data_IF_744783485934
#
_entry.id   IF_744783485934
#
_cell.length_a   1.000
_cell.length_b   1.000
_cell.length_c   1.000
_cell.angle_alpha   90.00
_cell.angle_beta   90.00
_cell.angle_gamma   90.00
#
_symmetry.space_group_name_H-M   'P 1'
#
loop_
_entity.id
_entity.type
_entity.pdbx_description
1 polymer ?
#
# COMPACT_ATOMS: atom_id res chain seq x y z
N UNK A 1 -16.31 -44.62 -17.55
CA UNK A 1 -17.25 -44.08 -16.74
C UNK A 1 -17.29 -42.55 -17.00
N UNK A 2 -18.35 -41.88 -17.68
CA UNK A 2 -18.44 -40.49 -17.80
C UNK A 2 -18.56 -39.64 -16.24
N UNK A 3 -17.23 -38.73 -16.68
CA UNK A 3 -17.59 -37.43 -15.70
C UNK A 3 -18.91 -36.87 -15.31
N UNK A 4 -19.67 -37.06 -14.61
CA UNK A 4 -20.89 -36.37 -14.24
C UNK A 4 -20.11 -34.53 -14.46
N UNK A 5 -20.61 -34.06 -14.88
CA UNK A 5 -20.52 -32.55 -15.64
C UNK A 5 -21.68 -31.48 -14.19
N UNK A 6 -20.43 -31.82 -13.09
CA UNK A 6 -20.87 -30.48 -11.62
C UNK A 6 -21.16 -29.49 -12.36
N UNK A 7 -22.14 -28.58 -11.61
CA UNK A 7 -22.75 -27.94 -11.62
C UNK A 7 -21.72 -26.44 -11.63
N UNK A 8 -21.28 -25.68 -12.39
CA UNK A 8 -20.89 -24.32 -11.99
C UNK A 8 -20.99 -23.40 -10.54
N UNK A 9 -20.10 -23.89 -9.89
CA UNK A 9 -20.81 -23.57 -8.07
C UNK A 9 -20.33 -21.79 -8.34
N UNK A 10 -19.57 -21.05 -9.34
CA UNK A 10 -19.69 -19.72 -8.95
C UNK A 10 -21.33 -18.76 -9.95
N UNK A 11 -21.59 -19.85 -10.17
CA UNK A 11 -23.12 -19.27 -11.01
C UNK A 11 -23.82 -19.39 -9.75
N UNK A 12 -24.21 -20.47 -9.02
CA UNK A 12 -24.93 -20.76 -7.69
C UNK A 12 -24.65 -20.09 -6.66
N UNK A 13 -23.74 -19.04 -6.51
CA UNK A 13 -23.41 -18.28 -5.87
C UNK A 13 -23.38 -17.02 -5.50
N UNK A 14 -24.32 -16.58 -6.34
CA UNK A 14 -24.26 -15.32 -7.01
C UNK A 14 -22.87 -14.39 -6.80
N UNK A 15 -22.72 -13.89 -8.24
CA UNK A 15 -21.45 -13.54 -8.45
C UNK A 15 -21.04 -12.03 -8.32
N UNK A 16 -21.64 -11.17 -6.96
CA UNK A 16 -21.83 -10.14 -6.39
C UNK A 16 -21.20 -9.88 -4.79
N UNK A 17 -20.44 -9.68 -4.87
CA UNK A 17 -19.85 -9.55 -2.78
C UNK A 17 -20.87 -8.35 -2.19
N UNK A 18 -21.88 -8.36 -1.72
CA UNK A 18 -22.52 -7.42 -1.15
C UNK A 18 -22.54 -7.65 0.16
N UNK A 19 -22.26 -6.96 1.29
CA UNK A 19 -22.47 -6.52 3.01
C UNK A 19 -23.40 -6.92 3.60
N UNK A 20 -24.67 -7.75 3.01
CA UNK A 20 -25.43 -8.15 3.82
C UNK A 20 -25.31 -9.77 4.86
N UNK A 21 -25.91 -10.09 5.22
CA UNK A 21 -25.47 -11.23 5.88
C UNK A 21 -26.11 -12.47 5.19
N UNK A 22 -25.73 -12.73 3.48
CA UNK A 22 -25.91 -13.40 2.50
C UNK A 22 -25.65 -14.42 2.87
N UNK A 23 -26.41 -15.60 2.27
CA UNK A 23 -25.73 -17.07 2.31
C UNK A 23 -26.88 -18.18 3.02
N UNK A 24 -27.11 -17.70 4.08
CA UNK A 24 -27.76 -18.97 5.26
C UNK A 24 -28.77 -19.27 4.25
N UNK A 25 -29.96 -19.17 3.85
CA UNK A 25 -30.84 -19.29 3.51
C UNK A 25 -30.55 -20.21 1.64
N UNK A 26 -29.45 -19.04 1.23
CA UNK A 26 -29.20 -20.20 -0.39
C UNK A 26 -28.08 -21.30 0.18
N UNK A 27 -27.71 -21.63 1.15
CA UNK A 27 -26.63 -22.38 1.80
C UNK A 27 -27.87 -23.58 2.03
N UNK A 28 -28.92 -23.74 2.75
CA UNK A 28 -29.96 -24.53 3.20
C UNK A 28 -30.47 -25.27 1.76
N UNK A 29 -30.61 -24.41 0.24
CA UNK A 29 -31.06 -24.67 -0.67
C UNK A 29 -29.68 -25.99 -1.53
N UNK A 30 -28.25 -25.93 -0.88
CA UNK A 30 -27.63 -26.41 -1.17
C UNK A 30 -27.85 -28.79 -1.14
N UNK A 31 -27.03 -29.31 -2.05
CA UNK A 31 -27.13 -30.72 -1.93
C UNK A 31 -26.22 -31.02 -0.79
N UNK A 32 -26.47 -32.21 -0.27
CA UNK A 32 -24.85 -32.20 0.64
C UNK A 32 -23.61 -32.23 0.03
N UNK A 33 -23.72 -32.91 -1.00
CA UNK A 33 -22.30 -33.00 -1.85
C UNK A 33 -21.81 -31.48 -2.13
N UNK A 34 -22.69 -30.49 -2.66
CA UNK A 34 -22.61 -29.35 -2.83
C UNK A 34 -21.61 -28.35 -1.57
N UNK A 35 -22.04 -28.62 -0.64
CA UNK A 35 -21.91 -28.54 1.02
C UNK A 35 -20.87 -28.85 1.28
N UNK A 36 -20.35 -29.94 0.71
CA UNK A 36 -19.03 -30.68 1.09
C UNK A 36 -17.90 -30.04 0.48
N UNK A 37 -17.94 -29.69 -0.97
CA UNK A 37 -17.59 -28.53 -2.03
C UNK A 37 -17.11 -27.20 -1.42
N UNK A 38 -18.25 -26.64 -0.96
CA UNK A 38 -18.15 -25.38 -0.50
C UNK A 38 -17.37 -25.29 0.79
N UNK A 39 -17.29 -26.57 1.78
CA UNK A 39 -16.45 -26.44 3.42
C UNK A 39 -14.86 -27.39 2.27
N UNK A 40 -14.67 -27.64 1.50
CA UNK A 40 -13.50 -27.96 0.89
C UNK A 40 -13.04 -26.78 0.31
N UNK A 41 -13.60 -25.95 -0.41
CA UNK A 41 -13.32 -24.88 -0.76
C UNK A 41 -12.67 -23.59 0.99
N UNK A 42 -13.48 -23.45 1.29
CA UNK A 42 -13.21 -22.46 2.58
C UNK A 42 -11.99 -22.87 3.17
N UNK A 43 -11.90 -24.65 3.21
CA UNK A 43 -10.49 -24.99 4.08
C UNK A 43 -9.22 -24.51 3.35
N UNK A 44 -9.56 -24.28 2.08
CA UNK A 44 -8.39 -23.89 0.99
C UNK A 44 -8.13 -22.35 1.40
N UNK A 45 -9.79 -21.30 0.99
CA UNK A 45 -9.59 -19.86 1.52
C UNK A 45 -8.82 -19.67 2.86
N UNK A 46 -8.83 -21.05 4.03
CA UNK A 46 -8.27 -20.49 5.28
C UNK A 46 -6.63 -20.94 5.16
N UNK A 47 -6.44 -21.98 4.20
CA UNK A 47 -4.83 -21.82 3.91
C UNK A 47 -4.16 -21.07 3.13
N UNK A 48 -5.22 -19.87 2.15
CA UNK A 48 -4.61 -18.85 1.44
C UNK A 48 -4.40 -18.15 2.59
N UNK A 49 -5.41 -17.58 3.47
CA UNK A 49 -5.47 -16.38 4.66
C UNK A 49 -4.37 -16.70 5.23
N UNK A 50 -3.95 -17.62 6.01
CA UNK A 50 -2.81 -18.51 6.90
C UNK A 50 -1.56 -17.82 6.01
N UNK A 51 -1.34 -18.09 5.18
CA UNK A 51 0.10 -17.27 3.95
C UNK A 51 -0.46 -15.84 3.89
N UNK A 52 -0.90 -15.33 3.48
CA UNK A 52 -1.13 -14.26 3.86
C UNK A 52 -1.01 -13.37 5.27
N UNK A 53 -1.46 -13.82 6.20
CA UNK A 53 -0.55 -13.52 7.24
C UNK A 53 0.82 -13.41 7.37
N UNK A 54 1.62 -14.48 7.26
CA UNK A 54 2.68 -15.09 7.14
C UNK A 54 3.46 -13.68 5.97
N UNK A 55 3.12 -13.58 5.11
CA UNK A 55 3.14 -12.12 3.98
C UNK A 55 3.59 -11.27 4.48
N UNK A 56 2.45 -10.51 5.39
CA UNK A 56 2.15 -9.24 5.87
C UNK A 56 2.71 -9.23 7.12
N UNK A 57 2.94 -10.13 7.67
CA UNK A 57 4.11 -9.62 8.72
C UNK A 57 5.37 -9.72 8.86
N UNK A 58 5.88 -10.52 7.55
CA UNK A 58 7.20 -10.11 6.73
C UNK A 58 7.34 -9.30 6.05
N UNK A 59 6.33 -8.37 5.66
CA UNK A 59 5.99 -6.97 5.09
C UNK A 59 7.17 -6.10 6.38
N UNK A 60 6.02 -6.36 7.43
CA UNK A 60 5.34 -5.35 8.52
C UNK A 60 7.19 -5.09 8.99
N UNK A 61 7.66 -6.00 9.46
CA UNK A 61 9.41 -6.48 9.47
C UNK A 61 10.14 -5.62 8.34
N UNK A 62 9.63 -5.86 7.40
CA UNK A 62 10.64 -5.33 6.85
C UNK A 62 10.64 -3.51 6.79
N UNK A 63 9.19 -2.74 6.63
CA UNK A 63 8.92 -1.87 7.18
C UNK A 63 9.35 -1.03 8.34
N UNK A 64 9.58 -2.18 9.20
CA UNK A 64 10.14 -1.88 10.76
C UNK A 64 11.62 -1.34 10.45
N UNK A 65 12.31 -2.51 9.60
CA UNK A 65 13.71 -2.09 9.12
C UNK A 65 13.91 -0.78 8.98
N UNK A 66 13.32 -0.40 7.77
CA UNK A 66 13.91 0.45 6.72
C UNK A 66 13.36 1.67 7.41
N UNK A 67 12.23 1.72 8.53
CA UNK A 67 11.78 3.24 9.18
C UNK A 67 13.16 3.70 10.27
N UNK A 68 13.98 2.88 10.43
CA UNK A 68 15.58 2.90 11.23
C UNK A 68 16.15 4.34 10.00
N UNK A 69 16.30 3.74 8.93
CA UNK A 69 16.90 4.19 7.81
C UNK A 69 16.32 5.56 7.15
N UNK A 70 14.97 5.76 7.12
CA UNK A 70 14.44 6.98 7.14
C UNK A 70 14.23 8.02 8.53
N UNK A 71 14.65 7.60 9.10
CA UNK A 71 14.41 8.06 10.64
C UNK A 71 15.57 8.97 10.35
N UNK A 72 16.88 8.96 10.38
CA UNK A 72 17.76 9.24 10.06
C UNK A 72 18.06 10.68 9.07
N UNK A 73 17.14 10.37 7.88
CA UNK A 73 17.01 11.59 6.99
C UNK A 73 15.98 12.45 7.15
N UNK A 74 14.93 11.97 7.88
CA UNK A 74 13.81 12.74 8.81
C UNK A 74 13.89 13.23 9.60
N UNK A 75 14.89 13.29 10.66
CA UNK A 75 15.65 13.94 12.01
C UNK A 75 16.39 14.85 11.03
N UNK A 76 17.18 14.55 10.00
CA UNK A 76 18.18 15.47 9.17
C UNK A 76 17.13 16.73 9.11
N UNK A 77 16.22 16.63 7.93
CA UNK A 77 15.27 17.35 7.51
C UNK A 77 14.54 18.38 8.43
N UNK A 78 14.80 17.95 9.56
CA UNK A 78 13.25 18.39 11.01
C UNK A 78 14.73 19.76 11.27
N UNK A 79 16.24 18.83 11.55
CA UNK A 79 16.70 19.63 11.98
C UNK A 79 16.98 21.19 11.17
N UNK A 80 17.09 20.64 9.76
CA UNK A 80 17.15 21.96 8.86
C UNK A 80 15.91 23.16 8.58
N UNK A 81 15.16 22.29 8.93
CA UNK A 81 13.70 23.10 8.68
C UNK A 81 13.90 24.01 10.01
N UNK A 82 14.01 23.43 11.40
CA UNK A 82 14.20 24.16 12.27
C UNK A 82 14.89 25.22 12.83
N UNK A 83 15.63 25.35 12.02
CA UNK A 83 17.15 26.06 11.63
C UNK A 83 18.17 25.69 12.96
N UNK A 84 17.94 24.53 13.46
CA UNK A 84 18.84 24.09 14.38
C UNK A 84 20.15 23.27 14.04
N UNK A 85 20.41 23.49 12.42
CA UNK A 85 21.57 22.75 11.58
C UNK A 85 21.60 23.62 11.09
N UNK A 86 22.80 24.39 10.55
CA UNK A 86 22.93 25.53 9.18
C UNK A 86 23.26 24.72 8.02
N UNK A 87 23.24 25.00 6.98
CA UNK A 87 23.00 24.53 5.35
C UNK A 87 23.92 25.76 4.67
N UNK A 88 24.88 25.43 3.72
CA UNK A 88 25.49 25.94 2.99
C UNK A 88 25.20 25.83 1.62
N UNK A 89 25.62 27.01 0.70
CA UNK A 89 25.45 26.87 -0.92
C UNK A 89 25.76 25.55 -1.52
N UNK A 90 26.77 25.21 -0.71
CA UNK A 90 28.01 23.73 -1.23
C UNK A 90 27.29 22.66 -0.99
N UNK A 91 26.28 22.70 0.20
CA UNK A 91 25.61 21.20 0.45
C UNK A 91 23.96 21.31 -0.37
N UNK A 92 23.69 21.89 -1.04
CA UNK A 92 23.05 22.39 -2.09
C UNK A 92 22.93 22.24 -3.58
N UNK A 93 24.57 22.47 -4.03
CA UNK A 93 24.72 22.87 -5.27
C UNK A 93 24.63 22.04 -6.57
N UNK A 94 24.00 20.65 -6.32
CA UNK A 94 23.62 20.15 -7.64
C UNK A 94 21.91 19.64 -7.25
N UNK A 95 21.25 20.53 -6.46
CA UNK A 95 19.84 20.76 -5.95
C UNK A 95 19.12 21.31 -6.17
N UNK A 96 18.15 21.41 -7.41
CA UNK A 96 17.31 22.84 -8.01
C UNK A 96 16.79 22.91 -6.45
N UNK A 97 16.24 24.36 -6.30
CA UNK A 97 15.13 25.10 -6.23
C UNK A 97 13.18 24.00 -6.23
N UNK A 98 13.33 24.11 -7.87
CA UNK A 98 11.99 23.41 -8.16
C UNK A 98 12.58 22.07 -9.50
N UNK A 99 12.22 20.98 -9.24
CA UNK A 99 12.42 20.45 -10.91
C UNK A 99 11.60 20.50 -11.56
N UNK A 100 12.34 20.44 -12.69
CA UNK A 100 11.52 20.71 -14.07
C UNK A 100 11.23 22.07 -15.00
N UNK A 101 11.57 23.23 -14.20
CA UNK A 101 11.48 24.49 -14.58
C UNK A 101 12.56 24.44 -15.80
N UNK A 102 12.64 25.37 -16.70
CA UNK A 102 13.60 26.09 -17.56
C UNK A 102 14.74 26.82 -16.64
N UNK A 103 15.86 26.68 -16.84
CA UNK A 103 16.67 27.38 -16.22
C UNK A 103 16.57 29.26 -16.32
N UNK A 104 15.96 29.60 -16.88
CA UNK A 104 15.52 31.63 -17.16
C UNK A 104 14.96 31.36 -15.72
N UNK A 105 13.80 30.60 -15.85
CA UNK A 105 12.24 30.61 -15.00
C UNK A 105 13.24 30.55 -13.06
N UNK A 106 14.02 29.20 -13.49
CA UNK A 106 14.91 29.05 -12.09
C UNK A 106 15.83 30.43 -11.36
N UNK A 107 16.11 31.17 -12.56
CA UNK A 107 16.79 32.05 -12.11
C UNK A 107 16.01 33.25 -11.91
N UNK A 108 15.10 33.49 -12.23
CA UNK A 108 13.77 34.55 -12.06
C UNK A 108 13.30 34.31 -10.58
N UNK A 109 13.02 33.19 -10.13
CA UNK A 109 12.88 32.48 -8.59
C UNK A 109 13.87 32.68 -7.98
N UNK A 110 15.41 32.49 -7.93
CA UNK A 110 16.17 32.79 -7.13
C UNK A 110 16.42 34.29 -6.53
N UNK A 111 16.37 35.02 -8.22
CA UNK A 111 16.60 36.52 -8.02
C UNK A 111 14.94 37.25 -7.37
N UNK A 112 14.36 36.72 -7.36
CA UNK A 112 12.72 37.51 -6.39
C UNK A 112 13.35 36.80 -5.10
N UNK A 113 13.91 35.76 -4.76
CA UNK A 113 14.30 35.38 -3.03
C UNK A 113 14.67 36.95 -2.11
N UNK A 114 14.54 37.27 -1.06
CA UNK A 114 14.59 38.32 -0.27
C UNK A 114 15.83 38.00 0.75
N UNK A 115 16.93 38.47 0.95
CA UNK A 115 17.63 38.95 1.71
C UNK A 115 17.49 38.78 3.21
N UNK A 116 18.21 37.51 3.94
CA UNK A 116 17.70 37.16 5.58
C UNK A 116 17.68 38.78 6.12
N UNK A 117 18.33 39.64 5.84
CA UNK A 117 18.07 40.72 6.56
C UNK A 117 17.06 42.02 6.60
N UNK A 118 16.07 41.27 5.44
CA UNK A 118 14.66 42.11 5.22
C UNK A 118 13.70 41.67 6.23
N UNK A 119 13.57 42.05 7.65
CA UNK A 119 12.93 42.39 8.38
C UNK A 119 12.06 43.66 8.88
#
# INVERSE_FOLDING_TARGET
>A
MAAANLPNLAEMLGGDFHEEPLYAENVTKLTKQQAICVRAAKKIEKQCTDIEMDFFTKVHELETQYQAKFKELTDKRLSIINGTTSVSEADVADMPLIYGLPEEALQQVVDGLKDDASK
#
